data_IF_093266553747
#
_entry.id   IF_093266553747
#
_cell.length_a   1.000
_cell.length_b   1.000
_cell.length_c   1.000
_cell.angle_alpha   90.00
_cell.angle_beta   90.00
_cell.angle_gamma   90.00
#
_symmetry.space_group_name_H-M   'P 1'
#
loop_
_entity.id
_entity.type
_entity.pdbx_description
1 polymer ?
#
# COMPACT_ATOMS: atom_id res chain seq x y z
N UNK A 1 -9.84 -17.14 -10.01
CA UNK A 1 -9.35 -16.12 -9.28
C UNK A 1 -8.21 -14.98 -9.38
N UNK A 2 -7.50 -15.81 -9.63
CA UNK A 2 -5.92 -15.28 -9.97
C UNK A 2 -6.24 -14.62 -11.13
N UNK A 3 -6.47 -15.02 -12.65
CA UNK A 3 -7.09 -14.27 -13.51
C UNK A 3 -8.03 -13.13 -13.49
N UNK A 4 -8.78 -12.73 -13.05
CA UNK A 4 -9.76 -11.72 -12.89
C UNK A 4 -8.84 -10.65 -11.83
N UNK A 5 -7.77 -11.03 -10.77
CA UNK A 5 -6.84 -10.16 -10.14
C UNK A 5 -6.28 -9.74 -11.11
N UNK A 6 -5.16 -10.58 -12.09
CA UNK A 6 -4.33 -10.30 -13.18
C UNK A 6 -4.78 -9.20 -13.95
N UNK A 7 -6.24 -9.63 -14.34
CA UNK A 7 -6.68 -8.63 -15.43
C UNK A 7 -6.76 -7.40 -14.85
N UNK A 8 -7.37 -7.50 -13.82
CA UNK A 8 -7.67 -5.90 -13.08
C UNK A 8 -6.59 -5.17 -12.83
N UNK A 9 -5.30 -5.76 -12.30
CA UNK A 9 -3.83 -5.12 -12.07
C UNK A 9 -2.97 -5.02 -13.33
N UNK A 10 -3.28 -5.37 -14.35
CA UNK A 10 -2.65 -5.17 -15.56
C UNK A 10 -3.59 -3.64 -15.90
N UNK A 11 -4.33 -3.35 -15.78
CA UNK A 11 -4.92 -2.51 -16.23
C UNK A 11 -4.28 -0.97 -15.84
N UNK A 12 -3.87 0.25 -16.42
CA UNK A 12 -3.52 1.22 -15.90
C UNK A 12 -4.41 1.72 -14.35
N UNK A 13 -5.74 2.22 -14.93
CA UNK A 13 -6.43 2.84 -13.00
C UNK A 13 -6.54 1.04 -12.28
N UNK A 14 -6.88 -0.01 -12.44
CA UNK A 14 -6.65 -0.58 -11.65
C UNK A 14 -5.45 -1.07 -10.46
N UNK A 15 -4.49 -1.10 -11.58
CA UNK A 15 -2.86 -0.90 -10.75
C UNK A 15 -2.73 0.32 -10.10
N UNK A 16 -3.41 1.88 -10.50
CA UNK A 16 -3.16 2.83 -10.03
C UNK A 16 -3.69 2.71 -8.67
N UNK A 17 -5.08 2.32 -8.52
CA UNK A 17 -6.35 2.02 -7.07
C UNK A 17 -5.25 1.30 -6.15
N UNK A 18 -5.19 0.03 -6.80
CA UNK A 18 -4.89 -0.75 -5.91
C UNK A 18 -3.05 -0.17 -5.27
N UNK A 19 -1.93 0.58 -5.94
CA UNK A 19 -0.95 0.81 -5.30
C UNK A 19 -1.37 2.31 -4.12
N UNK A 20 -2.12 3.07 -4.78
CA UNK A 20 -2.51 3.99 -3.65
C UNK A 20 -3.14 3.64 -2.34
N UNK A 21 -4.09 2.38 -2.67
CA UNK A 21 -4.74 2.07 -1.32
C UNK A 21 -3.47 1.37 0.19
N UNK A 22 -2.23 0.43 -1.46
CA UNK A 22 -1.37 -0.26 -0.14
C UNK A 22 -0.91 1.09 0.44
N UNK A 23 -0.27 1.80 -0.49
CA UNK A 23 0.60 2.93 0.32
C UNK A 23 -0.69 3.80 1.39
N UNK A 24 -1.85 3.90 1.34
CA UNK A 24 -2.45 3.69 2.63
C UNK A 24 -2.36 2.92 3.79
N UNK A 25 -2.15 1.93 3.57
CA UNK A 25 -1.97 1.04 4.26
C UNK A 25 -0.69 1.28 4.87
N UNK A 26 0.44 1.48 4.15
CA UNK A 26 1.71 1.55 4.91
C UNK A 26 1.68 2.91 5.71
N UNK A 27 1.55 3.76 4.94
CA UNK A 27 0.94 5.47 6.07
C UNK A 27 0.05 5.08 7.43
N UNK A 28 -0.87 4.20 7.77
CA UNK A 28 -1.84 3.84 8.72
C UNK A 28 -0.44 2.93 9.68
N UNK A 29 -0.12 2.20 8.98
CA UNK A 29 1.13 1.47 10.22
C UNK A 29 2.07 2.50 10.64
N UNK A 30 2.45 3.16 9.78
CA UNK A 30 3.77 4.56 10.28
C UNK A 30 3.26 5.26 11.29
N UNK A 31 1.89 6.07 10.78
CA UNK A 31 1.29 6.64 11.68
C UNK A 31 1.57 6.40 13.13
N UNK A 32 0.36 5.14 13.26
CA UNK A 32 0.67 4.59 14.68
C UNK A 32 1.79 4.45 15.67
N UNK A 33 3.80 4.33 14.91
CA UNK A 33 4.97 4.23 15.81
C UNK A 33 4.81 5.95 15.30
N UNK A 34 4.46 6.56 15.00
CA UNK A 34 5.14 8.04 15.27
C UNK A 34 4.05 8.85 16.38
N UNK A 35 3.06 7.96 16.23
CA UNK A 35 2.08 8.87 17.66
C UNK A 35 2.45 8.07 18.97
N UNK A 36 2.85 6.78 19.07
CA UNK A 36 3.01 6.51 20.61
C UNK A 36 4.67 6.79 20.76
N UNK A 37 5.25 7.16 19.58
CA UNK A 37 6.68 7.88 20.20
C UNK A 37 6.47 9.38 21.02
N UNK A 38 5.77 10.23 20.43
CA UNK A 38 6.29 11.54 20.23
C UNK A 38 4.37 12.10 20.84
N UNK A 39 4.28 13.02 21.50
CA UNK A 39 3.15 14.22 22.17
C UNK A 39 3.28 14.84 21.30
N UNK A 40 2.30 15.18 19.84
CA UNK A 40 2.25 16.52 18.88
C UNK A 40 2.89 16.24 17.77
N UNK A 41 3.02 14.72 17.36
CA UNK A 41 3.56 14.43 16.16
C UNK A 41 2.84 13.86 15.27
N UNK A 42 0.90 14.42 15.24
CA UNK A 42 0.34 13.89 13.77
C UNK A 42 0.52 14.90 13.14
N UNK A 43 0.58 16.62 13.25
CA UNK A 43 1.11 17.18 12.26
C UNK A 43 2.59 17.17 11.42
N UNK A 44 3.42 16.34 11.95
CA UNK A 44 4.33 16.11 11.70
C UNK A 44 4.09 14.71 10.53
N UNK A 45 3.37 13.94 10.91
CA UNK A 45 2.84 12.56 10.45
C UNK A 45 1.89 13.02 8.77
N UNK A 46 1.17 14.15 9.18
CA UNK A 46 0.19 14.73 8.07
C UNK A 46 1.28 14.56 6.84
N UNK A 47 2.32 15.56 7.13
CA UNK A 47 3.24 16.13 6.24
C UNK A 47 3.76 15.58 5.60
N UNK A 48 4.31 14.17 6.01
CA UNK A 48 4.86 13.14 5.68
C UNK A 48 3.96 12.34 4.83
N UNK A 49 2.48 12.41 5.30
CA UNK A 49 1.68 11.34 4.52
C UNK A 49 1.64 11.25 2.73
N UNK A 50 1.50 12.30 1.96
CA UNK A 50 1.84 12.68 0.68
C UNK A 50 2.53 11.97 0.22
N UNK A 51 3.89 12.17 0.89
CA UNK A 51 5.50 11.10 0.28
C UNK A 51 5.44 9.60 0.83
N UNK A 52 4.79 9.24 2.18
CA UNK A 52 4.93 7.87 2.11
C UNK A 52 4.08 7.40 0.94
N UNK A 53 2.38 7.54 1.31
CA UNK A 53 1.31 7.07 0.21
C UNK A 53 1.86 7.16 -1.08
N UNK A 54 2.31 8.70 -1.47
CA UNK A 54 2.63 8.19 -2.88
C UNK A 54 4.10 7.48 -3.55
N UNK A 55 4.58 7.86 -2.60
CA UNK A 55 6.18 6.88 -2.53
C UNK A 55 6.36 5.97 -2.89
N UNK A 56 5.32 4.94 -1.51
CA UNK A 56 5.08 3.61 -1.56
C UNK A 56 4.03 2.92 -2.96
N UNK A 57 3.54 3.60 -3.49
CA UNK A 57 2.55 3.49 -4.44
C UNK A 57 3.30 3.45 -5.70
N UNK A 58 4.48 5.03 -5.85
CA UNK A 58 5.21 4.29 -6.98
C UNK A 58 5.92 3.24 -6.79
N UNK A 59 6.64 2.90 -5.71
CA UNK A 59 7.59 1.62 -5.74
C UNK A 59 6.73 0.43 -6.54
N UNK A 60 5.50 0.22 -6.08
CA UNK A 60 4.71 -0.61 -5.88
C UNK A 60 4.34 -0.57 -7.52
N UNK A 61 3.70 0.24 -8.42
CA UNK A 61 3.41 0.32 -9.38
C UNK A 61 4.52 -0.24 -10.45
N UNK A 62 6.39 0.33 -9.83
CA UNK A 62 6.80 -0.19 -10.66
C UNK A 62 8.13 -1.30 -10.55
N UNK A 63 7.39 -2.04 -9.61
CA UNK A 63 8.03 -3.52 -9.23
C UNK A 63 6.34 -4.41 -9.88
N UNK A 64 5.49 -3.55 -10.04
CA UNK A 64 4.39 -5.00 -10.56
C UNK A 64 4.80 -4.68 -12.40
N UNK A 65 5.54 -3.23 -12.69
CA UNK A 65 5.14 -3.24 -14.23
C UNK A 65 7.13 -3.78 -14.81
N UNK A 66 7.98 -4.27 -13.34
CA UNK A 66 8.20 -5.04 -13.76
C UNK A 66 8.40 -6.42 -14.00
N UNK A 67 7.89 -7.01 -13.20
CA UNK A 67 7.11 -8.45 -13.33
C UNK A 67 6.17 -8.59 -14.37
N UNK A 68 5.17 -7.81 -15.32
CA UNK A 68 4.68 -7.26 -16.34
C UNK A 68 5.81 -7.94 -17.52
N UNK A 69 6.81 -7.05 -17.57
CA UNK A 69 7.66 -6.67 -18.33
C UNK A 69 8.41 -8.35 -18.46
N UNK A 70 8.84 -8.98 -17.14
CA UNK A 70 9.14 -10.21 -17.40
C UNK A 70 8.23 -11.69 -17.52
N UNK A 71 7.31 -11.31 -17.87
CA UNK A 71 6.11 -12.41 -18.14
C UNK A 71 5.67 -13.51 -16.70
N UNK A 72 5.84 -12.40 -16.22
CA UNK A 72 5.65 -13.23 -14.68
C UNK A 72 4.67 -12.81 -13.76
N UNK A 73 3.48 -13.50 -14.08
CA UNK A 73 2.18 -13.63 -13.68
C UNK A 73 2.12 -13.81 -11.91
N UNK A 74 2.74 -14.77 -11.59
CA UNK A 74 3.07 -15.13 -10.48
C UNK A 74 3.48 -14.29 -9.15
N UNK A 75 4.30 -13.43 -9.53
CA UNK A 75 5.18 -12.25 -9.00
C UNK A 75 4.04 -11.18 -8.51
N UNK A 76 3.13 -10.88 -9.91
CA UNK A 76 2.01 -9.59 -9.36
C UNK A 76 0.99 -10.24 -8.80
N UNK A 77 1.10 -11.68 -8.76
CA UNK A 77 -0.02 -12.67 -7.71
C UNK A 77 0.24 -12.34 -6.31
N UNK A 78 1.80 -12.44 -5.85
CA UNK A 78 1.98 -12.31 -4.77
C UNK A 78 2.52 -11.15 -4.46
N UNK A 79 2.53 -10.12 -5.08
CA UNK A 79 2.70 -8.72 -4.76
C UNK A 79 1.58 -8.37 -4.35
N UNK A 80 0.03 -9.03 -5.06
CA UNK A 80 -1.02 -8.31 -4.99
C UNK A 80 -1.37 -8.93 -3.41
N UNK A 81 -0.86 -10.46 -3.02
CA UNK A 81 -1.41 -10.96 -1.80
C UNK A 81 -1.00 -10.05 -0.47
N UNK A 82 0.72 -9.82 -0.31
CA UNK A 82 1.51 -9.34 0.35
C UNK A 82 0.97 -8.05 0.78
N UNK A 83 0.66 -7.24 0.17
CA UNK A 83 -0.32 -5.62 0.37
C UNK A 83 -1.23 -5.63 0.80
N UNK A 84 -2.17 -6.94 0.23
CA UNK A 84 -3.57 -6.87 1.05
C UNK A 84 -3.49 -7.29 2.32
N UNK A 85 -2.57 -8.03 2.61
CA UNK A 85 -1.81 -8.09 3.97
C UNK A 85 -1.73 -6.93 4.91
N UNK A 86 -0.95 -6.53 4.39
CA UNK A 86 -0.44 -5.30 4.84
C UNK A 86 -0.72 -3.72 5.25
N UNK A 87 -2.21 -4.02 3.55
CA UNK A 87 -3.09 -3.18 4.02
C UNK A 87 -4.22 -3.60 5.41
N UNK A 88 -4.68 -5.07 5.24
CA UNK A 88 -5.45 -4.95 6.86
C UNK A 88 -5.15 -5.04 7.69
N UNK A 89 -3.58 -5.14 7.84
CA UNK A 89 -2.99 -4.77 9.04
C UNK A 89 -2.74 -2.93 9.35
N UNK A 90 -2.78 -2.59 8.12
CA UNK A 90 -2.73 -0.66 8.08
C UNK A 90 -4.17 -0.54 9.03
N UNK A 91 -5.46 -1.57 8.69
CA UNK A 91 -6.71 -1.47 9.20
C UNK A 91 -6.88 -1.24 10.38
N UNK A 92 -6.31 -2.84 10.85
CA UNK A 92 -6.27 -3.08 12.64
C UNK A 92 -5.52 -1.94 13.26
N UNK A 93 -4.66 -1.67 12.97
CA UNK A 93 -3.76 -0.62 13.67
C UNK A 93 -4.48 0.93 13.54
N UNK A 94 -5.49 1.28 12.81
CA UNK A 94 -5.83 2.46 12.19
C UNK A 94 -7.67 2.37 13.19
N UNK A 95 -7.73 1.10 13.09
CA UNK A 95 -9.31 0.76 14.34
C UNK A 95 -8.65 1.14 16.31
N UNK A 96 -7.59 0.15 15.55
CA UNK A 96 -6.99 0.68 17.44
C UNK A 96 -6.60 1.61 17.72
N UNK A 97 -6.49 2.78 17.08
CA UNK A 97 -6.15 4.35 17.55
C UNK A 97 -7.10 4.93 17.75
N UNK A 98 -8.49 3.96 17.39
CA UNK A 98 -9.95 5.51 17.42
C UNK A 98 -10.52 4.45 18.80
N UNK A 99 -10.36 3.19 19.24
CA UNK A 99 -10.97 2.31 20.21
C UNK A 99 -10.43 2.69 21.73
#
# INVERSE_FOLDING_TARGET
>A
MNDRILKTLTTTAGRLIFALLAGLGYFMVILRFIIEWSSGSSLLAFFFAPLIICGAALVLVKLMRQAEDAENPSAIIRLFWVHVVLFAIGIVFAVSMFM
#
